data_IF_180526202345
#
_entry.id   IF_180526202345
#
_cell.length_a   1.000
_cell.length_b   1.000
_cell.length_c   1.000
_cell.angle_alpha   90.00
_cell.angle_beta   90.00
_cell.angle_gamma   90.00
#
_symmetry.space_group_name_H-M   'P 1'
#
loop_
_entity.id
_entity.type
_entity.pdbx_description
1 polymer ?
#
# COMPACT_ATOMS: atom_id res chain seq x y z
N UNK A 1 -44.18 -59.35 -20.35
CA UNK A 1 -43.94 -58.74 -19.07
C UNK A 1 -42.48 -58.88 -18.32
N UNK A 2 -42.62 -57.91 -17.42
CA UNK A 2 -41.23 -57.43 -16.96
C UNK A 2 -40.47 -56.88 -17.44
N UNK A 3 -40.42 -55.02 -17.05
CA UNK A 3 -39.55 -54.41 -16.40
C UNK A 3 -37.94 -53.48 -17.15
N UNK A 4 -38.46 -52.63 -17.79
CA UNK A 4 -37.19 -51.72 -18.21
C UNK A 4 -36.67 -51.06 -16.29
N UNK A 5 -35.74 -51.13 -16.20
CA UNK A 5 -34.77 -50.49 -15.43
C UNK A 5 -33.84 -49.20 -16.33
N UNK A 6 -34.43 -47.80 -16.16
CA UNK A 6 -33.28 -46.99 -16.05
C UNK A 6 -32.13 -46.83 -14.37
N UNK A 7 -30.83 -46.53 -15.23
CA UNK A 7 -29.96 -46.89 -14.23
C UNK A 7 -29.37 -45.13 -14.45
N UNK A 8 -29.89 -44.40 -13.83
CA UNK A 8 -29.42 -43.04 -13.66
C UNK A 8 -27.74 -43.35 -13.05
N UNK A 9 -27.09 -42.57 -14.37
CA UNK A 9 -25.66 -42.37 -13.57
C UNK A 9 -25.61 -40.66 -13.10
N UNK A 10 -25.64 -40.76 -11.35
CA UNK A 10 -25.90 -39.49 -11.15
C UNK A 10 -24.06 -38.98 -11.42
N UNK A 11 -23.88 -38.05 -12.29
CA UNK A 11 -22.56 -37.39 -12.72
C UNK A 11 -22.58 -36.45 -11.20
N UNK A 12 -21.25 -36.97 -10.37
CA UNK A 12 -20.67 -36.51 -9.23
C UNK A 12 -20.40 -34.32 -9.87
N UNK A 13 -20.87 -33.53 -9.36
CA UNK A 13 -20.98 -32.63 -9.47
C UNK A 13 -19.24 -32.12 -9.03
N UNK A 14 -18.39 -32.11 -9.63
CA UNK A 14 -17.01 -31.63 -9.43
C UNK A 14 -17.03 -29.84 -8.84
N UNK A 15 -17.03 -29.80 -7.83
CA UNK A 15 -16.66 -28.21 -7.30
C UNK A 15 -15.61 -27.95 -8.32
N UNK A 16 -16.63 -26.99 -9.17
CA UNK A 16 -15.58 -25.82 -10.12
C UNK A 16 -15.19 -24.70 -9.05
N UNK A 17 -14.17 -24.37 -8.77
CA UNK A 17 -13.69 -23.40 -8.09
C UNK A 17 -14.02 -22.74 -8.87
N UNK A 18 -14.69 -21.21 -7.88
CA UNK A 18 -15.42 -20.67 -8.74
C UNK A 18 -15.54 -19.64 -10.02
N UNK A 19 -15.96 -19.50 -10.89
CA UNK A 19 -15.85 -18.80 -12.24
C UNK A 19 -15.87 -17.53 -11.13
N UNK A 20 -14.79 -16.12 -11.28
CA UNK A 20 -14.78 -14.65 -11.24
C UNK A 20 -16.23 -14.43 -11.99
N UNK A 21 -16.65 -13.76 -10.87
CA UNK A 21 -17.90 -12.95 -11.28
C UNK A 21 -17.49 -12.10 -12.25
N UNK A 22 -18.51 -12.11 -13.40
CA UNK A 22 -18.32 -11.52 -14.68
C UNK A 22 -17.97 -10.23 -14.19
N UNK A 23 -17.11 -8.80 -14.89
CA UNK A 23 -17.02 -7.67 -14.61
C UNK A 23 -17.99 -7.07 -15.48
N UNK A 24 -18.57 -6.14 -15.46
CA UNK A 24 -20.00 -5.03 -16.49
C UNK A 24 -19.56 -3.93 -16.04
N UNK A 25 -20.47 -3.24 -16.99
CA UNK A 25 -20.37 -1.94 -16.67
C UNK A 25 -21.75 -1.49 -15.13
N UNK A 26 -21.57 -0.98 -14.59
CA UNK A 26 -22.30 -0.18 -13.85
C UNK A 26 -22.34 0.92 -13.76
N UNK A 27 -23.62 2.41 -12.78
CA UNK A 27 -23.70 3.78 -12.42
C UNK A 27 -23.58 3.98 -11.22
N UNK A 28 -22.39 5.01 -10.73
CA UNK A 28 -22.32 5.18 -9.38
C UNK A 28 -23.36 6.75 -9.61
N UNK A 29 -23.89 6.78 -8.22
CA UNK A 29 -24.18 8.46 -7.91
C UNK A 29 -23.42 8.97 -6.76
N UNK A 30 -22.38 9.00 -6.66
CA UNK A 30 -21.62 9.48 -5.47
C UNK A 30 -21.83 11.14 -5.57
N UNK A 31 -21.40 11.05 -3.74
CA UNK A 31 -21.36 12.55 -3.01
C UNK A 31 -20.74 13.65 -3.46
N UNK A 32 -19.32 13.43 -3.82
CA UNK A 32 -18.35 14.18 -4.43
C UNK A 32 -17.94 14.08 -6.21
N UNK A 33 -18.44 12.44 -6.66
CA UNK A 33 -18.23 12.55 -8.21
C UNK A 33 -18.95 12.66 -8.55
N UNK A 34 -19.96 12.74 -8.24
CA UNK A 34 -21.84 12.83 -9.15
C UNK A 34 -21.90 11.58 -9.50
N UNK A 35 -22.62 11.60 -10.51
CA UNK A 35 -22.57 10.66 -11.30
C UNK A 35 -21.48 10.09 -12.63
N UNK A 36 -21.22 9.05 -11.97
CA UNK A 36 -20.01 8.06 -12.82
C UNK A 36 -20.37 6.69 -13.16
N UNK A 37 -19.34 6.37 -13.89
CA UNK A 37 -19.39 4.78 -14.61
C UNK A 37 -18.30 4.03 -13.61
N UNK A 38 -19.13 2.97 -13.20
CA UNK A 38 -18.35 2.01 -11.99
C UNK A 38 -17.92 0.94 -12.52
N UNK A 39 -17.37 -0.12 -12.56
CA UNK A 39 -16.76 -1.37 -12.77
C UNK A 39 -17.50 -2.26 -11.83
N UNK A 40 -18.11 -3.12 -11.95
CA UNK A 40 -19.10 -3.82 -11.02
C UNK A 40 -18.91 -4.98 -11.28
N UNK A 41 -19.36 -6.60 -10.56
CA UNK A 41 -19.70 -7.58 -11.06
C UNK A 41 -21.07 -8.29 -11.06
N UNK A 42 -20.87 -9.22 -11.85
CA UNK A 42 -22.58 -9.80 -11.75
C UNK A 42 -22.26 -11.09 -11.07
N UNK A 43 -23.42 -11.33 -10.33
CA UNK A 43 -23.38 -12.72 -8.94
C UNK A 43 -24.03 -13.57 -9.53
N UNK A 44 -23.81 -14.76 -9.16
CA UNK A 44 -24.87 -15.73 -9.53
C UNK A 44 -26.33 -15.83 -9.67
N UNK A 45 -26.68 -15.15 -8.31
CA UNK A 45 -28.20 -14.56 -8.08
C UNK A 45 -28.91 -13.20 -9.14
N UNK A 46 -28.09 -12.90 -10.03
CA UNK A 46 -27.95 -12.13 -10.52
C UNK A 46 -28.26 -10.72 -10.43
N UNK A 47 -27.87 -10.67 -9.39
CA UNK A 47 -27.61 -8.95 -8.83
C UNK A 47 -26.12 -8.86 -8.33
N UNK A 48 -25.64 -7.49 -8.40
CA UNK A 48 -24.21 -6.78 -8.85
C UNK A 48 -23.88 -6.89 -7.16
N UNK A 49 -22.58 -6.53 -7.72
CA UNK A 49 -21.69 -6.15 -6.52
C UNK A 49 -20.65 -5.33 -6.83
N UNK A 50 -20.05 -4.39 -6.04
CA UNK A 50 -18.77 -3.53 -5.76
C UNK A 50 -17.31 -4.17 -6.25
N UNK A 51 -17.47 -5.00 -6.93
CA UNK A 51 -15.94 -5.63 -7.17
C UNK A 51 -15.65 -5.34 -8.80
N UNK A 52 -14.23 -4.86 -8.69
CA UNK A 52 -13.58 -4.00 -10.15
C UNK A 52 -12.63 -5.31 -10.62
N UNK A 53 -13.28 -6.10 -11.40
CA UNK A 53 -11.95 -7.16 -12.03
C UNK A 53 -10.99 -6.35 -13.07
N UNK A 54 -11.73 -5.53 -13.53
CA UNK A 54 -10.43 -4.43 -14.50
C UNK A 54 -9.52 -4.39 -13.66
N UNK A 55 -9.40 -4.22 -12.93
CA UNK A 55 -8.60 -3.21 -11.67
C UNK A 55 -8.07 -4.20 -10.54
N UNK A 56 -7.81 -5.95 -10.42
CA UNK A 56 -6.77 -6.68 -10.14
C UNK A 56 -7.90 -6.92 -8.99
N UNK A 57 -9.25 -7.14 -9.28
CA UNK A 57 -10.60 -7.28 -8.24
C UNK A 57 -10.46 -6.47 -7.16
N UNK A 58 -10.11 -5.23 -7.07
CA UNK A 58 -10.60 -4.01 -6.54
C UNK A 58 -12.05 -4.46 -5.87
N UNK A 59 -12.34 -3.67 -4.51
CA UNK A 59 -13.54 -4.27 -4.21
C UNK A 59 -13.84 -3.29 -2.76
N UNK A 60 -14.97 -2.80 -2.77
CA UNK A 60 -15.89 -1.79 -1.71
C UNK A 60 -17.13 -3.18 -1.15
N UNK A 61 -16.88 -2.84 0.04
CA UNK A 61 -17.46 -3.56 0.96
C UNK A 61 -17.65 -2.81 2.38
N UNK A 62 -19.14 -3.36 2.79
CA UNK A 62 -19.43 -2.64 3.88
C UNK A 62 -18.85 -3.52 5.65
N UNK A 63 -18.13 -2.89 6.53
CA UNK A 63 -18.09 -3.55 7.67
C UNK A 63 -18.85 -3.32 8.94
N UNK A 64 -19.61 -3.87 9.07
CA UNK A 64 -20.75 -4.01 10.70
C UNK A 64 -19.98 -3.67 11.32
N UNK A 65 -19.10 -3.74 12.02
CA UNK A 65 -18.49 -3.34 13.63
C UNK A 65 -17.63 -2.22 13.00
N UNK A 66 -16.93 -1.65 14.57
CA UNK A 66 -16.39 -0.58 14.93
C UNK A 66 -14.59 -1.17 14.34
N UNK A 67 -14.22 -0.38 13.79
CA UNK A 67 -12.51 -0.64 13.70
C UNK A 67 -11.65 -0.28 14.14
N UNK A 68 -12.28 0.44 15.44
CA UNK A 68 -11.44 0.48 16.42
C UNK A 68 -11.21 -0.37 17.39
N UNK A 69 -12.19 -1.51 17.35
CA UNK A 69 -12.08 -2.65 17.90
C UNK A 69 -12.14 -3.57 17.60
N UNK A 70 -11.93 -4.17 16.08
CA UNK A 70 -11.97 -5.21 15.30
C UNK A 70 -11.30 -4.64 14.09
N UNK A 71 -10.30 -5.42 13.53
CA UNK A 71 -9.49 -5.18 11.79
C UNK A 71 -10.45 -5.97 11.26
N UNK A 72 -10.90 -5.24 10.00
CA UNK A 72 -11.90 -5.94 8.90
C UNK A 72 -10.83 -6.83 8.12
N UNK A 73 -12.12 -8.25 7.89
CA UNK A 73 -11.72 -9.22 6.73
C UNK A 73 -13.26 -9.15 6.19
N UNK A 74 -12.42 -9.97 4.74
CA UNK A 74 -13.66 -10.29 3.70
C UNK A 74 -14.22 -11.00 4.52
N UNK A 75 -14.12 -12.18 5.91
CA UNK A 75 -14.95 -13.19 6.48
C UNK A 75 -15.96 -11.91 7.62
N UNK A 76 -15.83 -11.01 7.68
CA UNK A 76 -15.95 -10.23 9.00
C UNK A 76 -16.91 -8.86 8.54
N UNK A 77 -17.00 -8.84 7.14
CA UNK A 77 -17.45 -7.47 5.89
C UNK A 77 -18.40 -8.18 4.95
N UNK A 78 -18.91 -8.02 4.71
CA UNK A 78 -20.49 -7.70 3.23
C UNK A 78 -20.22 -7.35 2.25
N UNK A 79 -20.52 -7.85 1.23
CA UNK A 79 -20.54 -7.18 -0.60
C UNK A 79 -21.72 -5.92 -0.28
N UNK A 80 -21.22 -5.16 -0.70
CA UNK A 80 -22.51 -4.26 -1.10
C UNK A 80 -22.84 -4.86 -2.58
N UNK A 81 -24.28 -4.71 -2.32
CA UNK A 81 -25.13 -5.78 -3.30
C UNK A 81 -26.39 -4.55 -4.14
N UNK A 82 -26.49 -4.68 -5.08
CA UNK A 82 -27.24 -4.01 -5.78
C UNK A 82 -28.79 -4.82 -6.88
N UNK A 83 -29.63 -5.03 -6.93
CA UNK A 83 -30.09 -5.34 -8.26
C UNK A 83 -30.17 -5.06 -9.89
N UNK A 84 -29.94 -3.68 -9.35
CA UNK A 84 -30.05 -2.53 -11.04
C UNK A 84 -28.47 -2.48 -11.56
N UNK A 85 -27.77 -2.70 -10.65
CA UNK A 85 -26.50 -2.22 -10.63
C UNK A 85 -26.18 -0.76 -10.92
N UNK A 86 -27.14 0.13 -10.62
CA UNK A 86 -26.67 1.43 -10.29
C UNK A 86 -26.79 1.91 -8.44
N UNK A 87 -26.11 2.58 -8.05
CA UNK A 87 -25.81 2.73 -6.83
C UNK A 87 -25.75 4.18 -6.56
N UNK A 88 -26.29 4.33 -5.51
CA UNK A 88 -26.71 5.78 -4.32
C UNK A 88 -27.33 6.64 -5.19
N UNK A 89 -27.24 7.50 -4.17
CA UNK A 89 -28.24 8.66 -4.49
C UNK A 89 -27.80 9.98 -4.79
N UNK A 90 -26.44 10.30 -4.58
CA UNK A 90 -25.83 11.52 -4.78
C UNK A 90 -25.73 12.28 -3.31
N UNK A 91 -26.64 12.09 -2.61
CA UNK A 91 -26.49 12.46 -1.26
C UNK A 91 -25.74 11.92 -0.09
N UNK A 92 -25.45 12.73 0.82
CA UNK A 92 -24.86 12.71 2.11
C UNK A 92 -25.10 12.03 2.86
N UNK A 93 -23.86 10.53 3.83
CA UNK A 93 -24.32 9.38 4.89
C UNK A 93 -25.28 7.96 4.23
N UNK A 94 -25.32 8.45 3.41
CA UNK A 94 -25.98 6.68 2.08
C UNK A 94 -25.01 5.66 2.01
N UNK A 95 -24.83 4.59 2.20
CA UNK A 95 -23.81 3.76 2.11
C UNK A 95 -23.62 3.37 0.72
N UNK A 96 -24.37 3.10 -0.30
CA UNK A 96 -24.01 2.88 -1.61
C UNK A 96 -23.76 4.52 -2.34
N UNK A 97 -23.99 5.70 -1.72
CA UNK A 97 -23.32 6.96 -1.93
C UNK A 97 -22.07 6.70 -1.58
N UNK A 98 -21.50 6.73 -0.66
CA UNK A 98 -20.27 6.69 -0.11
C UNK A 98 -19.21 5.59 -0.89
N UNK A 99 -20.11 4.59 -1.42
CA UNK A 99 -19.39 3.35 -1.81
C UNK A 99 -19.24 3.77 -3.50
N UNK A 100 -20.03 4.50 -4.16
CA UNK A 100 -19.95 5.08 -5.49
C UNK A 100 -18.77 5.94 -5.63
N UNK A 101 -18.67 6.57 -4.45
CA UNK A 101 -17.54 8.18 -4.74
C UNK A 101 -15.80 7.50 -4.32
N UNK A 102 -16.10 5.83 -3.67
CA UNK A 102 -15.14 5.35 -3.03
C UNK A 102 -14.27 4.21 -4.46
N UNK A 103 -15.08 3.45 -4.71
CA UNK A 103 -15.15 2.35 -5.71
C UNK A 103 -14.64 3.48 -6.92
N UNK A 104 -15.19 4.51 -7.50
CA UNK A 104 -14.62 5.19 -8.67
C UNK A 104 -13.26 5.83 -8.44
N UNK A 105 -12.85 6.49 -6.91
CA UNK A 105 -11.71 6.63 -6.55
C UNK A 105 -10.36 5.78 -6.57
N UNK A 106 -10.84 4.85 -6.17
CA UNK A 106 -9.75 3.78 -6.01
C UNK A 106 -9.84 3.24 -7.68
N UNK A 107 -10.52 3.31 -8.81
CA UNK A 107 -10.67 2.99 -10.03
C UNK A 107 -9.66 4.18 -10.62
N UNK A 108 -9.82 5.04 -10.55
CA UNK A 108 -8.98 6.72 -10.90
C UNK A 108 -7.62 7.07 -10.20
N UNK A 109 -7.46 6.24 -9.37
CA UNK A 109 -6.21 5.93 -8.50
C UNK A 109 -5.29 5.23 -9.41
N UNK A 110 -6.10 4.10 -9.47
CA UNK A 110 -5.40 2.81 -9.99
C UNK A 110 -5.04 2.71 -11.28
N UNK A 111 -5.96 3.68 -12.60
CA UNK A 111 -5.51 3.94 -13.62
C UNK A 111 -4.58 4.83 -13.88
N UNK A 112 -4.39 5.93 -13.19
CA UNK A 112 -3.49 7.12 -13.00
C UNK A 112 -2.14 6.17 -12.75
N UNK A 113 -1.87 5.36 -11.86
CA UNK A 113 -0.49 4.80 -11.40
C UNK A 113 -0.05 3.98 -12.68
N UNK A 114 -0.76 3.11 -13.38
CA UNK A 114 -1.31 2.53 -14.25
C UNK A 114 -0.37 2.95 -15.67
N UNK A 115 -1.35 3.96 -15.66
CA UNK A 115 -0.77 4.72 -17.31
C UNK A 115 0.01 5.62 -17.05
N UNK A 116 0.20 6.59 -15.93
CA UNK A 116 1.49 7.55 -16.03
C UNK A 116 2.64 7.12 -15.20
N UNK A 117 2.58 5.93 -14.94
CA UNK A 117 3.83 5.48 -14.51
C UNK A 117 4.04 3.87 -14.38
N UNK A 118 3.26 3.15 -14.87
CA UNK A 118 3.20 1.43 -15.36
C UNK A 118 3.33 1.26 -13.71
N UNK A 119 2.56 1.50 -13.13
CA UNK A 119 2.53 0.56 -11.50
C UNK A 119 1.18 -0.43 -11.81
N UNK A 120 1.12 -1.42 -11.92
CA UNK A 120 -0.32 -2.30 -11.58
C UNK A 120 -0.71 -2.34 -10.04
N UNK A 121 -1.65 -1.47 -9.87
CA UNK A 121 -1.83 -1.35 -8.44
C UNK A 121 -1.30 -0.89 -7.06
N UNK A 122 -1.70 -0.74 -6.25
CA UNK A 122 -0.95 -0.04 -4.96
C UNK A 122 0.29 -0.17 -4.86
N UNK A 123 0.38 -1.30 -4.25
CA UNK A 123 1.57 -2.30 -3.94
C UNK A 123 2.28 -3.22 -5.00
N UNK A 124 2.03 -2.39 -6.53
CA UNK A 124 2.75 -2.97 -8.07
C UNK A 124 2.73 -4.94 -8.20
N UNK A 125 1.81 -5.31 -7.72
CA UNK A 125 1.46 -7.08 -7.42
C UNK A 125 0.74 -7.11 -8.40
N UNK A 126 0.04 -6.29 -9.23
CA UNK A 126 -1.32 -6.65 -10.23
C UNK A 126 -2.81 -6.81 -9.40
N UNK A 127 -2.76 -6.43 -7.75
CA UNK A 127 -3.66 -7.05 -7.10
C UNK A 127 -4.80 -5.76 -6.27
N UNK A 128 -5.66 -5.74 -6.57
CA UNK A 128 -6.68 -4.87 -5.86
C UNK A 128 -6.75 -4.52 -4.74
N UNK A 129 -7.06 -3.03 -4.44
CA UNK A 129 -7.89 -2.67 -3.23
C UNK A 129 -8.59 -3.66 -2.35
N UNK A 130 -8.30 -3.47 -1.24
CA UNK A 130 -9.77 -3.69 -0.62
C UNK A 130 -10.63 -2.62 0.28
N UNK A 131 -11.60 -2.04 0.41
CA UNK A 131 -11.74 -0.65 0.88
C UNK A 131 -13.09 -1.47 1.61
N UNK A 132 -13.22 -0.77 2.48
CA UNK A 132 -14.10 -1.28 3.79
C UNK A 132 -14.34 -0.03 4.50
N UNK A 133 -16.25 0.05 4.09
CA UNK A 133 -16.92 1.31 4.70
C UNK A 133 -17.18 0.70 6.08
N UNK A 134 -17.56 1.48 6.77
CA UNK A 134 -17.52 1.44 8.10
C UNK A 134 -19.07 2.51 8.82
N UNK A 135 -19.96 2.51 9.49
CA UNK A 135 -21.01 3.51 9.93
C UNK A 135 -20.10 4.03 11.48
N UNK A 136 -20.31 5.29 11.34
CA UNK A 136 -19.52 6.31 12.70
C UNK A 136 -20.31 7.57 12.31
N UNK A 137 -20.22 8.22 13.41
CA UNK A 137 -20.73 9.86 13.51
C UNK A 137 -19.32 10.50 13.00
N UNK A 138 -18.49 10.56 13.38
CA UNK A 138 -17.08 10.80 12.66
C UNK A 138 -16.58 10.66 11.49
N UNK A 139 -16.51 11.84 10.88
CA UNK A 139 -15.87 11.60 9.02
C UNK A 139 -14.21 11.08 9.58
N UNK A 140 -13.69 10.13 8.61
CA UNK A 140 -12.18 9.47 8.73
C UNK A 140 -12.36 8.68 7.53
N UNK A 141 -11.10 8.93 6.92
CA UNK A 141 -10.23 7.98 5.77
C UNK A 141 -8.90 7.64 6.28
N UNK A 142 -8.96 6.57 6.23
CA UNK A 142 -7.50 5.71 6.83
C UNK A 142 -7.20 4.44 5.90
N UNK A 143 -5.99 4.48 5.24
CA UNK A 143 -4.69 3.64 4.80
C UNK A 143 -4.60 2.45 5.98
N UNK A 144 -4.70 0.99 5.85
CA UNK A 144 -3.97 0.52 7.20
C UNK A 144 -3.16 -1.04 6.44
N UNK A 145 -1.40 -0.72 7.05
CA UNK A 145 -0.65 -1.50 6.71
C UNK A 145 -0.67 -2.94 7.20
N UNK A 146 -1.70 -3.02 8.31
CA UNK A 146 -2.16 -4.57 8.53
C UNK A 146 -2.85 -5.41 7.71
N UNK A 147 -4.03 -4.67 7.13
CA UNK A 147 -4.72 -5.60 6.14
C UNK A 147 -4.16 -5.21 4.98
N UNK A 148 -3.25 -4.33 4.17
CA UNK A 148 -3.16 -3.66 3.23
C UNK A 148 -4.66 -2.92 2.56
N UNK A 149 -5.27 -2.34 3.29
CA UNK A 149 -6.82 -2.32 2.90
C UNK A 149 -7.01 -0.60 3.40
N UNK A 150 -8.26 -0.05 3.00
CA UNK A 150 -8.64 1.05 3.28
C UNK A 150 -10.01 0.95 4.19
N UNK A 151 -10.05 2.03 5.29
CA UNK A 151 -11.47 2.20 5.71
C UNK A 151 -11.76 3.56 5.94
N UNK A 152 -13.40 3.56 5.82
CA UNK A 152 -13.63 5.13 5.66
C UNK A 152 -14.80 4.86 6.02
N UNK A 153 -15.10 6.00 7.05
CA UNK A 153 -16.52 5.82 7.98
C UNK A 153 -17.68 6.74 6.84
N UNK A 154 -18.60 6.13 6.77
CA UNK A 154 -19.96 6.97 6.22
C UNK A 154 -20.99 7.37 7.62
N UNK A 155 -21.45 7.75 7.22
CA UNK A 155 -23.04 8.22 8.57
C UNK A 155 -24.26 9.28 8.02
N UNK A 156 -25.21 9.28 8.69
CA UNK A 156 -26.19 10.52 8.52
C UNK A 156 -25.94 11.43 8.56
N UNK A 157 -24.65 12.24 9.98
CA UNK A 157 -24.20 13.68 9.72
C UNK A 157 -22.95 14.37 9.53
N UNK A 158 -22.60 12.91 8.83
CA UNK A 158 -20.74 13.00 8.49
C UNK A 158 -20.93 13.57 7.13
N UNK A 159 -20.01 14.20 6.52
CA UNK A 159 -19.48 14.93 5.14
C UNK A 159 -18.34 13.50 5.20
N UNK A 160 -18.64 13.24 4.12
CA UNK A 160 -17.71 11.44 3.52
C UNK A 160 -16.73 12.20 2.73
N UNK A 161 -15.30 11.86 3.47
CA UNK A 161 -14.33 12.41 3.36
C UNK A 161 -13.76 10.93 2.20
N UNK A 162 -14.57 11.37 0.52
CA UNK A 162 -14.49 10.46 -0.05
C UNK A 162 -14.21 11.23 -1.58
N UNK A 163 -13.66 12.29 -1.63
CA UNK A 163 -13.28 12.76 -2.64
C UNK A 163 -12.19 12.12 -3.60
N UNK A 164 -12.01 12.47 -4.65
CA UNK A 164 -11.21 11.69 -5.54
C UNK A 164 -9.70 12.01 -5.01
N UNK A 165 -9.37 13.35 -4.44
CA UNK A 165 -7.51 13.54 -3.80
C UNK A 165 -8.29 12.57 -2.50
N UNK A 166 -8.74 12.82 -1.72
CA UNK A 166 -8.80 11.83 -0.67
C UNK A 166 -8.34 10.60 -0.88
N UNK A 167 -9.27 10.06 -1.45
CA UNK A 167 -9.30 8.61 -2.18
C UNK A 167 -7.93 8.19 -2.55
N UNK A 168 -7.51 8.99 -3.76
CA UNK A 168 -6.16 8.78 -3.90
C UNK A 168 -5.13 9.35 -2.98
N UNK A 169 -5.00 10.35 -2.28
CA UNK A 169 -4.21 9.91 -0.78
C UNK A 169 -4.76 8.71 -0.25
N UNK A 170 -4.90 8.39 0.37
CA UNK A 170 -5.29 6.85 1.09
C UNK A 170 -4.41 5.56 0.09
N UNK A 171 -5.00 5.42 -0.95
CA UNK A 171 -4.41 4.65 -2.11
C UNK A 171 -3.14 4.85 -2.07
N UNK A 172 -2.16 6.21 -2.16
CA UNK A 172 -0.70 6.39 -2.06
C UNK A 172 -0.18 6.18 -0.82
N UNK A 173 -0.54 5.88 0.33
CA UNK A 173 0.20 5.24 1.77
C UNK A 173 0.46 3.75 0.96
N UNK A 174 -0.68 3.22 0.13
CA UNK A 174 0.13 1.83 0.33
C UNK A 174 0.65 2.04 -0.78
N UNK A 175 0.98 2.69 -1.85
CA UNK A 175 2.34 2.74 -2.61
C UNK A 175 3.62 3.59 -1.50
N UNK A 176 3.77 4.58 -0.75
CA UNK A 176 4.40 4.60 -0.14
C UNK A 176 5.19 3.08 0.98
N UNK A 177 3.95 2.82 1.33
CA UNK A 177 4.37 1.31 2.43
C UNK A 177 5.15 0.17 1.49
N UNK A 178 4.63 -0.11 0.59
CA UNK A 178 5.34 -0.81 -0.55
C UNK A 178 6.39 -0.76 -1.24
N UNK A 179 6.90 0.72 -1.54
CA UNK A 179 8.31 1.61 -1.85
C UNK A 179 9.10 1.70 -0.52
N UNK A 180 9.35 3.14 -0.90
CA UNK A 180 10.21 4.32 0.15
C UNK A 180 10.13 3.23 1.57
N UNK A 181 8.99 2.74 2.26
CA UNK A 181 8.42 2.57 3.83
C UNK A 181 8.81 3.66 4.72
N UNK A 182 8.33 5.08 4.18
CA UNK A 182 8.66 6.06 4.99
C UNK A 182 8.17 6.02 6.41
N UNK A 183 8.97 6.04 7.54
CA UNK A 183 8.64 5.83 8.84
C UNK A 183 7.74 6.58 9.10
N UNK A 184 7.05 6.60 10.33
CA UNK A 184 5.54 6.56 11.08
C UNK A 184 5.94 8.13 11.96
N UNK A 185 7.20 8.65 11.63
CA UNK A 185 7.28 10.08 12.97
C UNK A 185 8.25 10.79 12.09
N UNK A 186 8.21 11.86 12.56
CA UNK A 186 9.04 13.03 11.86
C UNK A 186 9.43 13.62 10.61
N UNK A 187 10.55 13.66 10.10
CA UNK A 187 10.23 14.23 8.45
C UNK A 187 10.18 12.94 7.72
N UNK A 188 10.19 12.00 7.96
CA UNK A 188 9.57 10.46 6.95
C UNK A 188 8.11 10.48 7.12
N UNK A 189 7.72 10.96 8.13
CA UNK A 189 5.92 10.83 8.08
C UNK A 189 5.71 11.99 7.45
N UNK A 190 6.12 13.30 7.93
CA UNK A 190 6.07 14.63 6.57
C UNK A 190 6.18 14.16 5.34
N UNK A 191 6.78 13.45 4.72
CA UNK A 191 6.87 12.97 3.22
C UNK A 191 6.14 11.90 2.87
N UNK A 192 5.70 11.18 4.02
CA UNK A 192 4.79 10.25 3.07
C UNK A 192 3.05 10.75 3.11
N UNK A 193 2.63 11.60 4.41
CA UNK A 193 1.66 12.59 4.15
C UNK A 193 1.64 13.71 2.80
N UNK A 194 3.05 14.60 2.66
CA UNK A 194 3.04 15.12 1.58
C UNK A 194 3.18 14.18 -0.10
N UNK A 195 3.59 13.25 0.04
CA UNK A 195 3.43 11.93 -0.95
C UNK A 195 2.06 11.60 -1.17
N UNK A 196 1.09 11.40 -0.17
CA UNK A 196 -0.50 11.38 -0.44
C UNK A 196 -0.75 12.26 -0.90
N UNK A 197 -0.63 13.60 -0.32
CA UNK A 197 -1.12 15.00 -0.81
C UNK A 197 -1.17 14.98 -2.67
N UNK A 198 0.53 15.01 -2.66
CA UNK A 198 0.56 15.05 -4.31
C UNK A 198 0.21 14.29 -5.18
N UNK A 199 0.42 12.83 -4.77
CA UNK A 199 -0.96 11.97 -5.80
C UNK A 199 -2.14 12.25 -5.46
N UNK A 200 -2.79 12.45 -4.54
CA UNK A 200 -3.67 12.55 -4.57
C UNK A 200 -4.50 13.63 -5.62
N UNK A 201 -3.78 14.86 -5.43
CA UNK A 201 -3.74 16.10 -6.11
C UNK A 201 -3.92 15.59 -7.91
N UNK A 202 -2.75 14.53 -8.24
CA UNK A 202 -2.50 14.02 -9.28
C UNK A 202 -3.52 13.46 -10.21
N UNK A 203 -3.99 12.25 -9.51
CA UNK A 203 -5.30 11.56 -9.27
C UNK A 203 -6.17 12.75 -9.36
N UNK A 204 -6.70 13.34 -9.14
CA UNK A 204 -7.87 14.32 -8.94
C UNK A 204 -7.81 15.39 -10.63
N UNK A 205 -6.18 15.86 -10.93
CA UNK A 205 -6.18 16.42 -12.42
C UNK A 205 -6.38 15.19 -13.45
N UNK A 206 -6.10 13.95 -13.05
CA UNK A 206 -5.89 12.89 -14.16
C UNK A 206 -7.23 12.63 -15.04
N UNK A 207 -8.07 12.55 -13.29
CA UNK A 207 -9.92 12.25 -13.51
C UNK A 207 -10.79 12.97 -14.37
N UNK A 208 -10.54 14.15 -14.32
CA UNK A 208 -11.00 15.19 -14.67
C UNK A 208 -12.26 15.29 -14.84
N UNK A 209 -12.94 15.04 -13.73
CA UNK A 209 -14.09 15.07 -13.45
C UNK A 209 -14.40 16.25 -13.33
N UNK A 210 -15.39 16.58 -13.88
CA UNK A 210 -16.42 18.03 -13.77
C UNK A 210 -17.08 18.60 -12.47
N UNK A 211 -17.65 17.01 -11.67
CA UNK A 211 -17.98 17.46 -10.37
C UNK A 211 -16.97 17.21 -9.29
N UNK A 212 -16.23 17.32 -9.36
CA UNK A 212 -14.82 17.19 -8.33
C UNK A 212 -13.31 17.66 -9.36
N UNK A 213 -13.79 19.18 -9.42
CA UNK A 213 -12.84 19.75 -10.42
C UNK A 213 -11.14 20.07 -9.54
N UNK A 214 -10.04 19.97 -10.49
CA UNK A 214 -8.77 19.89 -9.79
C UNK A 214 -8.30 20.70 -9.27
N UNK A 215 -7.79 21.05 -8.52
CA UNK A 215 -7.21 22.41 -7.76
C UNK A 215 -5.93 21.92 -6.74
N UNK A 216 -5.14 22.54 -5.81
CA UNK A 216 -4.39 22.17 -5.36
C UNK A 216 -4.40 22.11 -3.62
N UNK A 217 -5.75 22.38 -3.24
CA UNK A 217 -6.32 22.80 -1.92
C UNK A 217 -7.14 21.13 -1.28
N UNK A 218 -6.62 20.59 -0.36
CA UNK A 218 -7.06 19.76 0.21
C UNK A 218 -8.24 19.99 1.08
N UNK A 219 -9.08 19.35 0.86
CA UNK A 219 -10.57 19.28 1.46
C UNK A 219 -10.34 18.35 3.14
N UNK A 220 -11.55 19.32 3.14
CA UNK A 220 -11.87 19.25 4.93
C UNK A 220 -13.20 18.22 4.90
N UNK A 221 -12.87 16.79 4.43
CA UNK A 221 -13.72 15.85 4.45
C UNK A 221 -14.27 15.86 5.75
N UNK A 222 -13.62 16.22 6.96
CA UNK A 222 -13.81 16.02 8.64
C UNK A 222 -14.80 16.68 9.34
N UNK A 223 -16.08 17.86 8.53
CA UNK A 223 -16.94 18.71 9.01
C UNK A 223 -18.25 17.74 8.56
N UNK A 224 -19.56 18.65 9.81
CA UNK A 224 -20.91 17.81 9.43
C UNK A 224 -20.82 18.21 8.12
N UNK A 225 -21.91 17.98 7.06
CA UNK A 225 -22.42 18.23 6.34
C UNK A 225 -23.31 19.75 6.28
N UNK A 226 -23.40 20.22 7.47
CA UNK A 226 -24.00 21.58 7.92
C UNK A 226 -22.95 22.62 7.88
N UNK A 227 -21.85 22.45 7.72
CA UNK A 227 -20.97 22.92 8.54
C UNK A 227 -20.19 23.31 7.25
N UNK A 228 -20.10 24.80 6.19
CA UNK A 228 -19.44 24.74 5.29
C UNK A 228 -17.43 24.36 4.96
N UNK A 229 -17.91 23.68 4.42
CA UNK A 229 -15.97 23.27 4.12
C UNK A 229 -15.26 24.41 4.05
N UNK A 230 -13.93 24.26 5.02
CA UNK A 230 -12.98 25.12 4.97
C UNK A 230 -12.03 23.76 4.74
N UNK A 231 -10.64 24.19 3.39
CA UNK A 231 -9.93 23.22 3.48
C UNK A 231 -9.12 23.29 4.68
N UNK A 232 -8.80 21.41 4.34
CA UNK A 232 -7.54 21.26 5.67
C UNK A 232 -5.94 21.76 5.49
N UNK A 233 -5.74 21.58 3.74
CA UNK A 233 -4.53 21.76 3.71
C UNK A 233 -3.96 22.54 2.57
N UNK A 234 -3.11 23.47 2.48
CA UNK A 234 -2.65 23.76 0.78
C UNK A 234 -1.63 23.64 0.67
N UNK A 235 -1.44 23.04 -0.67
CA UNK A 235 -0.40 23.13 -1.56
C UNK A 235 0.63 24.75 -1.57
N UNK A 236 0.16 25.60 -2.02
CA UNK A 236 0.46 26.49 -2.67
C UNK A 236 1.49 27.34 -1.45
N UNK A 237 0.50 27.52 -0.49
CA UNK A 237 0.96 28.24 0.68
C UNK A 237 0.47 27.29 2.39
N UNK A 238 1.16 26.64 2.81
CA UNK A 238 0.61 25.64 3.75
C UNK A 238 0.50 26.53 5.16
N UNK A 239 0.70 27.58 5.42
CA UNK A 239 0.58 28.38 6.11
C UNK A 239 -1.19 28.98 6.54
N UNK A 240 -1.61 28.95 5.59
CA UNK A 240 -3.20 29.10 5.33
C UNK A 240 -3.85 28.71 5.89
N UNK A 241 -3.36 27.18 6.24
CA UNK A 241 -4.41 26.37 7.54
C UNK A 241 -3.81 26.86 9.17
N UNK A 242 -3.03 27.31 9.41
CA UNK A 242 -2.89 28.20 10.61
C UNK A 242 -1.78 27.38 11.46
N UNK A 243 -0.76 25.83 10.67
CA UNK A 243 -0.78 25.15 11.62
C UNK A 243 0.57 24.53 10.75
N UNK A 244 0.67 24.89 9.46
CA UNK A 244 1.58 24.25 8.56
C UNK A 244 2.53 25.10 8.60
N UNK A 245 4.01 24.92 8.51
CA UNK A 245 4.78 25.93 8.16
C UNK A 245 4.91 26.15 6.45
N UNK A 246 5.15 27.08 5.34
CA UNK A 246 4.97 27.34 4.48
C UNK A 246 6.73 27.29 4.34
N UNK A 247 7.80 27.27 5.01
CA UNK A 247 9.34 27.00 4.64
C UNK A 247 9.81 26.37 5.59
N UNK A 248 10.60 25.04 5.37
CA UNK A 248 11.55 24.53 6.01
C UNK A 248 12.33 25.40 7.03
N UNK A 249 12.93 24.61 8.22
CA UNK A 249 13.91 24.94 8.83
C UNK A 249 14.16 23.28 10.36
N UNK A 250 15.38 23.45 10.08
CA UNK A 250 15.86 22.35 11.29
C UNK A 250 15.21 22.32 12.51
N UNK A 251 14.46 22.71 12.79
CA UNK A 251 12.92 23.00 14.10
C UNK A 251 11.73 21.99 13.94
N UNK A 252 11.93 22.13 12.40
CA UNK A 252 10.52 21.39 12.05
C UNK A 252 10.78 19.51 12.33
N UNK A 253 11.65 19.00 12.44
CA UNK A 253 12.05 17.29 12.76
C UNK A 253 10.67 16.85 13.99
N UNK A 254 10.65 17.47 14.72
CA UNK A 254 9.22 17.16 15.69
C UNK A 254 7.87 17.59 15.69
N UNK A 255 7.82 18.12 14.56
CA UNK A 255 5.81 18.59 13.89
C UNK A 255 5.45 17.77 13.82
N UNK A 256 4.08 17.26 14.03
CA UNK A 256 3.12 16.37 13.74
C UNK A 256 3.42 16.71 12.29
N UNK A 257 3.27 15.10 11.32
CA UNK A 257 3.01 15.05 10.54
C UNK A 257 2.00 15.23 8.84
N UNK A 258 1.27 15.76 9.38
CA UNK A 258 0.18 16.11 8.97
C UNK A 258 0.49 18.06 8.69
N UNK A 259 1.08 18.59 9.50
CA UNK A 259 1.58 19.96 9.61
C UNK A 259 3.02 20.04 8.91
N UNK A 260 3.70 19.00 8.85
CA UNK A 260 4.90 19.16 8.50
C UNK A 260 5.07 18.41 7.08
N UNK A 261 4.29 18.24 6.41
CA UNK A 261 4.20 17.85 5.40
C UNK A 261 3.82 19.00 4.31
N UNK A 262 3.18 20.62 4.49
CA UNK A 262 3.35 21.25 4.09
C UNK A 262 4.41 22.00 3.37
N UNK A 263 5.84 21.45 3.47
CA UNK A 263 7.31 22.01 3.27
C UNK A 263 7.10 20.87 1.42
N UNK A 264 6.84 19.55 1.79
CA UNK A 264 6.92 18.65 0.51
C UNK A 264 5.72 18.95 -0.76
N UNK A 265 4.37 19.53 0.44
CA UNK A 265 3.35 20.00 -0.54
C UNK A 265 3.72 21.42 -1.81
N UNK A 266 4.41 22.24 -0.55
CA UNK A 266 4.87 24.02 -1.08
C UNK A 266 6.00 23.23 -2.47
N UNK A 267 7.12 22.57 -1.82
CA UNK A 267 8.26 22.05 -2.91
C UNK A 267 7.05 21.66 -4.42
N UNK A 268 6.27 20.80 -4.18
CA UNK A 268 5.46 20.20 -5.50
C UNK A 268 5.15 20.97 -5.88
N UNK A 269 3.84 21.92 -5.24
CA UNK A 269 3.74 22.81 -5.74
C UNK A 269 4.44 23.89 -6.54
N UNK A 270 5.44 24.45 -6.15
CA UNK A 270 6.10 25.23 -6.77
C UNK A 270 7.15 24.72 -8.13
N UNK A 271 7.34 23.62 -7.88
CA UNK A 271 8.21 22.60 -8.85
C UNK A 271 7.16 22.55 -10.45
N UNK A 272 5.67 21.99 -9.91
CA UNK A 272 4.69 21.93 -10.76
C UNK A 272 4.06 23.25 -11.71
N UNK A 273 3.94 24.65 -10.87
CA UNK A 273 2.95 25.76 -10.86
C UNK A 273 4.35 26.82 -10.84
N UNK A 274 5.39 26.75 -10.34
CA UNK A 274 6.13 27.79 -10.32
C UNK A 274 6.36 28.46 -8.85
N UNK A 275 7.21 29.74 -8.32
CA UNK A 275 6.82 30.41 -7.14
C UNK A 275 5.83 31.73 -7.91
N UNK A 276 5.45 32.20 -6.39
CA UNK A 276 4.55 33.28 -6.54
C UNK A 276 3.30 33.40 -7.17
N UNK A 277 2.59 34.16 -7.76
CA UNK A 277 1.16 34.45 -7.89
C UNK A 277 1.08 33.55 -9.36
N UNK A 278 -0.18 32.40 -9.13
CA UNK A 278 -0.68 31.81 -10.16
C UNK A 278 -2.03 32.19 -10.21
N UNK A 279 -2.52 31.40 -11.70
CA UNK A 279 -4.55 30.91 -11.40
C UNK A 279 -4.40 30.24 -10.41
N UNK A 280 -3.21 29.31 -9.75
CA UNK A 280 -3.64 27.73 -8.94
C UNK A 280 -3.43 28.71 -7.41
N UNK A 281 -2.91 29.74 -7.02
CA UNK A 281 -2.53 30.13 -5.80
C UNK A 281 -0.68 31.20 -5.59
N UNK A 282 -0.75 31.50 -4.59
CA UNK A 282 0.22 32.26 -4.63
C UNK A 282 1.43 31.46 -3.86
N UNK A 283 2.39 31.18 -4.18
CA UNK A 283 3.08 30.78 -3.18
C UNK A 283 4.55 31.37 -3.53
N UNK A 284 5.03 32.29 -2.65
CA UNK A 284 6.11 33.04 -2.34
C UNK A 284 7.28 31.66 -1.80
N UNK A 285 8.66 31.96 -2.37
CA UNK A 285 9.89 32.01 -2.29
C UNK A 285 10.36 31.72 -0.74
N UNK A 286 10.63 31.09 -0.52
CA UNK A 286 11.36 30.87 1.08
C UNK A 286 12.72 31.94 0.93
N UNK A 287 13.13 31.91 1.94
CA UNK A 287 14.73 32.87 2.04
C UNK A 287 15.36 33.83 1.11
N UNK A 288 13.97 34.20 0.31
CA UNK A 288 14.80 35.09 -0.85
C UNK A 288 15.22 34.12 -1.63
N UNK A 289 15.29 33.34 -1.86
CA UNK A 289 15.04 32.63 -3.66
C UNK A 289 14.73 33.07 -4.26
N UNK A 290 15.48 32.78 -5.61
CA UNK A 290 15.38 33.29 -7.02
C UNK A 290 13.33 32.49 -6.95
N UNK A 291 12.54 33.27 -7.77
CA UNK A 291 11.54 33.11 -8.55
C UNK A 291 11.69 31.04 -9.42
N UNK A 292 10.92 30.61 -9.17
CA UNK A 292 10.89 29.36 -9.83
C UNK A 292 9.85 29.30 -11.22
N UNK A 293 10.36 28.75 -12.11
CA UNK A 293 9.82 28.84 -13.08
C UNK A 293 9.05 27.00 -12.82
N UNK A 294 7.59 26.37 -13.17
CA UNK A 294 6.86 25.36 -12.84
C UNK A 294 7.43 24.66 -14.30
N UNK A 295 7.80 23.44 -14.35
CA UNK A 295 7.82 22.33 -14.82
C UNK A 295 6.61 21.14 -15.67
N UNK A 296 5.36 21.76 -14.84
CA UNK A 296 3.96 21.50 -14.85
C UNK A 296 4.20 19.78 -13.97
N UNK A 297 2.52 19.15 -13.80
CA UNK A 297 2.09 18.40 -13.17
C UNK A 297 2.85 16.57 -13.77
N UNK A 298 2.72 16.61 -15.33
CA UNK A 298 3.78 15.63 -15.43
C UNK A 298 4.55 15.10 -15.23
N UNK A 299 5.37 16.55 -15.25
CA UNK A 299 7.43 15.92 -15.41
C UNK A 299 7.52 15.90 -13.68
N UNK A 300 6.46 16.82 -12.33
CA UNK A 300 6.74 16.70 -11.59
C UNK A 300 6.62 15.19 -10.71
N UNK A 301 5.49 15.52 -11.12
CA UNK A 301 4.82 13.53 -10.64
C UNK A 301 5.33 12.47 -11.10
N UNK A 302 6.08 12.75 -12.21
CA UNK A 302 7.07 11.61 -12.58
C UNK A 302 8.86 12.05 -11.77
N UNK A 303 9.42 12.55 -11.50
CA UNK A 303 9.62 12.80 -10.74
C UNK A 303 10.09 12.46 -9.45
N UNK A 304 8.95 13.07 -8.53
CA UNK A 304 8.21 12.32 -7.47
C UNK A 304 8.41 10.57 -7.23
N UNK A 305 7.27 10.33 -8.26
CA UNK A 305 7.38 8.76 -8.23
C UNK A 305 8.59 8.33 -8.54
N UNK A 306 9.59 8.61 -9.45
CA UNK A 306 10.65 7.96 -9.73
C UNK A 306 11.48 7.64 -8.11
N UNK A 307 11.72 9.59 -8.15
CA UNK A 307 12.28 9.25 -5.99
C UNK A 307 12.18 8.31 -5.58
N UNK A 308 10.62 8.44 -5.31
CA UNK A 308 9.41 7.74 -4.39
C UNK A 308 9.95 6.28 -4.64
N UNK A 309 10.23 5.26 -5.81
CA UNK A 309 10.23 4.28 -5.94
C UNK A 309 12.30 3.61 -6.09
N UNK A 310 13.29 4.51 -6.41
CA UNK A 310 13.88 3.89 -6.44
C UNK A 310 15.11 4.72 -5.65
N UNK A 311 14.84 5.70 -5.07
CA UNK A 311 15.82 6.61 -3.77
C UNK A 311 15.35 7.12 -2.34
N UNK A 312 14.34 7.34 -2.16
CA UNK A 312 13.86 7.07 -1.00
C UNK A 312 13.95 6.01 -0.28
N UNK A 313 14.33 6.04 0.84
CA UNK A 313 14.01 4.61 2.42
C UNK A 313 13.31 5.27 3.71
N UNK A 314 13.21 4.63 4.39
CA UNK A 314 12.25 4.14 5.24
C UNK A 314 12.71 5.78 6.31
N UNK A 315 13.92 6.12 6.68
CA UNK A 315 14.58 7.11 7.23
C UNK A 315 14.58 8.57 6.34
N UNK A 316 14.18 8.67 5.21
CA UNK A 316 14.68 9.53 4.30
C UNK A 316 13.26 11.13 4.57
N UNK A 317 14.67 11.90 5.13
CA UNK A 317 14.07 13.16 5.82
C UNK A 317 14.36 14.40 4.27
N UNK A 318 13.70 15.65 4.81
CA UNK A 318 13.84 16.35 3.38
C UNK A 318 14.95 16.96 2.54
N UNK A 319 16.45 16.99 3.36
CA UNK A 319 17.40 16.54 2.54
C UNK A 319 17.88 15.84 2.02
N UNK A 320 17.34 14.56 2.27
CA UNK A 320 17.22 13.40 1.85
C UNK A 320 16.12 13.10 0.48
N UNK A 321 15.13 13.47 0.41
CA UNK A 321 14.36 13.77 -0.79
C UNK A 321 14.29 14.77 -1.47
N UNK A 322 15.19 15.95 -1.26
CA UNK A 322 16.07 16.43 -2.24
C UNK A 322 16.97 15.94 -2.80
N UNK A 323 17.87 15.00 -2.29
CA UNK A 323 18.65 14.25 -3.11
C UNK A 323 18.20 13.12 -3.69
N UNK A 324 17.03 12.68 -3.59
CA UNK A 324 16.83 11.61 -4.39
C UNK A 324 15.41 12.37 -5.27
N UNK A 325 14.83 13.69 -5.32
CA UNK A 325 14.17 14.27 -6.55
C UNK A 325 15.61 14.77 -7.64
N UNK A 326 16.37 14.77 -7.16
CA UNK A 326 17.56 15.53 -8.01
C UNK A 326 18.12 14.62 -9.08
N UNK A 327 18.21 13.49 -8.14
CA UNK A 327 18.79 11.99 -8.82
C UNK A 327 17.37 11.45 -9.88
N UNK A 328 16.27 11.29 -9.33
CA UNK A 328 14.99 11.12 -10.25
C UNK A 328 14.64 12.01 -11.39
N UNK A 329 15.18 13.19 -11.17
CA UNK A 329 15.28 14.15 -12.47
C UNK A 329 16.26 14.09 -13.07
N UNK A 330 17.48 13.80 -13.20
CA UNK A 330 18.86 13.16 -13.85
C UNK A 330 18.60 11.87 -14.29
N UNK A 331 17.75 11.22 -14.05
CA UNK A 331 17.89 9.66 -14.67
C UNK A 331 16.82 9.51 -15.82
N UNK A 332 15.93 11.20 -15.42
CA UNK A 332 14.49 10.89 -16.70
C UNK A 332 15.21 11.58 -17.81
N UNK A 333 15.82 12.79 -17.14
CA UNK A 333 15.86 13.91 -18.47
C UNK A 333 17.53 14.35 -18.65
N UNK A 334 18.19 14.01 -18.01
CA UNK A 334 19.71 13.96 -18.15
C UNK A 334 20.19 15.09 -16.96
N UNK A 335 21.30 14.72 -16.89
CA UNK A 335 22.66 15.68 -15.61
C UNK A 335 22.59 16.90 -16.06
N UNK A 336 21.85 17.75 -15.63
CA UNK A 336 21.98 19.63 -16.24
C UNK A 336 21.23 19.97 -16.68
N UNK A 337 20.13 19.02 -16.83
CA UNK A 337 18.80 19.69 -17.43
C UNK A 337 18.07 20.15 -16.54
N UNK A 338 17.51 21.12 -17.82
CA UNK A 338 16.28 22.01 -17.46
C UNK A 338 15.48 21.89 -15.72
N UNK A 339 14.60 20.28 -15.99
CA UNK A 339 14.15 19.71 -14.91
C UNK A 339 14.61 19.54 -13.51
N UNK A 340 16.17 19.14 -13.82
CA UNK A 340 17.18 18.98 -12.79
C UNK A 340 17.35 20.21 -12.06
N UNK A 341 17.35 21.43 -12.33
CA UNK A 341 17.43 22.88 -12.14
C UNK A 341 15.97 23.40 -11.61
N UNK A 342 15.18 22.63 -11.98
CA UNK A 342 13.83 23.41 -11.24
C UNK A 342 13.82 22.27 -10.12
N UNK A 343 14.29 21.21 -10.30
CA UNK A 343 14.10 20.49 -8.64
C UNK A 343 14.96 21.28 -7.60
N UNK A 344 16.02 21.50 -7.95
CA UNK A 344 17.21 22.58 -7.08
C UNK A 344 16.48 23.96 -6.88
N UNK A 345 16.16 24.28 -7.63
CA UNK A 345 15.16 25.70 -7.39
C UNK A 345 14.05 25.69 -6.86
N UNK A 346 13.31 24.67 -6.59
CA UNK A 346 12.35 24.51 -5.97
C UNK A 346 12.41 24.34 -4.78
N UNK A 347 13.06 23.16 -4.17
CA UNK A 347 13.69 22.70 -3.21
C UNK A 347 14.05 23.84 -2.12
N UNK A 348 15.19 24.84 -2.61
CA UNK A 348 15.74 26.40 -2.20
C UNK A 348 14.52 27.07 -1.77
N UNK A 349 13.34 27.07 -2.69
CA UNK A 349 12.15 28.08 -2.52
C UNK A 349 11.12 27.72 -1.43
N UNK A 350 11.03 26.03 -1.01
CA UNK A 350 10.89 25.44 0.23
C UNK A 350 11.54 25.66 1.08
N UNK A 351 12.83 26.41 0.93
CA UNK A 351 13.65 26.51 2.41
C UNK A 351 14.52 25.33 2.62
N UNK A 352 14.68 24.13 1.94
CA UNK A 352 15.63 22.95 1.86
C UNK A 352 16.28 23.39 0.90
N UNK A 353 18.15 23.70 1.45
CA UNK A 353 19.16 23.78 0.41
C UNK A 353 19.89 23.08 0.62
N UNK A 354 19.69 22.10 1.38
CA UNK A 354 20.46 20.43 1.59
C UNK A 354 21.91 20.44 2.63
N UNK A 355 21.74 21.77 3.37
CA UNK A 355 22.87 21.39 3.98
C UNK A 355 22.34 21.02 5.41
N UNK A 356 21.30 20.09 5.90
CA UNK A 356 20.90 19.56 6.92
C UNK A 356 21.18 18.10 6.25
N UNK A 357 21.76 17.08 6.90
CA UNK A 357 22.89 15.77 6.94
C UNK A 357 21.83 14.88 6.20
N UNK A 358 21.62 14.21 5.47
CA UNK A 358 21.48 12.84 4.47
C UNK A 358 21.37 12.15 5.61
N UNK A 359 20.05 11.41 6.25
CA UNK A 359 20.28 9.93 7.15
C UNK A 359 21.02 8.90 6.42
N UNK A 360 21.89 8.12 6.77
CA UNK A 360 22.88 6.94 6.40
C UNK A 360 21.14 6.15 5.22
N UNK A 361 21.38 5.37 4.82
CA UNK A 361 20.11 4.19 4.23
C UNK A 361 20.39 3.23 5.41
N UNK A 362 18.82 2.82 5.71
CA UNK A 362 19.28 1.82 6.72
C UNK A 362 19.88 0.47 6.23
N UNK A 363 20.60 -0.17 6.72
CA UNK A 363 20.48 -1.32 6.07
C UNK A 363 19.74 -2.51 5.91
N UNK A 364 19.35 -2.42 4.67
CA UNK A 364 18.64 -3.43 3.91
C UNK A 364 18.95 -4.61 5.07
N UNK A 365 17.45 -5.25 5.43
CA UNK A 365 17.37 -6.06 6.13
C UNK A 365 17.31 -7.30 5.03
N UNK A 366 18.57 -8.04 5.49
CA UNK A 366 18.84 -9.36 4.70
C UNK A 366 18.53 -10.81 5.34
N UNK A 367 18.14 -11.44 4.34
CA UNK A 367 17.02 -12.91 4.75
C UNK A 367 18.47 -13.52 5.49
N UNK A 368 18.25 -14.26 6.20
CA UNK A 368 18.88 -14.97 6.81
C UNK A 368 19.54 -16.37 6.04
N UNK A 369 20.58 -16.80 6.40
CA UNK A 369 21.35 -18.20 5.39
C UNK A 369 21.55 -19.09 5.88
N UNK A 370 20.66 -20.45 5.83
CA UNK A 370 21.04 -21.37 6.39
C UNK A 370 22.01 -22.10 5.73
N UNK A 371 23.37 -22.30 6.51
CA UNK A 371 24.51 -23.28 5.92
C UNK A 371 24.71 -24.64 5.48
N UNK A 372 25.30 -25.32 5.35
CA UNK A 372 25.48 -26.64 4.98
C UNK A 372 26.79 -26.89 6.10
N UNK A 373 27.19 -28.02 6.82
CA UNK A 373 26.59 -29.06 6.17
C UNK A 373 25.83 -29.80 7.42
N UNK A 374 24.43 -30.14 6.58
CA UNK A 374 23.04 -31.55 7.12
C UNK A 374 23.80 -32.63 6.97
N UNK A 375 23.66 -33.95 7.79
CA UNK A 375 23.91 -35.33 7.40
C UNK A 375 23.18 -35.50 6.16
N UNK A 376 23.86 -36.39 5.35
CA UNK A 376 23.22 -37.23 4.02
C UNK A 376 23.00 -38.21 4.10
N UNK A 377 23.78 -38.73 5.17
CA UNK A 377 22.94 -40.47 6.14
C UNK A 377 23.01 -40.73 7.59
N UNK A 378 21.73 -41.07 8.06
CA UNK A 378 22.03 -41.75 9.31
C UNK A 378 21.34 -42.77 9.86
N UNK A 379 20.52 -43.73 10.55
CA UNK A 379 20.45 -45.21 11.09
C UNK A 379 19.27 -44.77 11.65
N UNK A 380 18.19 -45.65 10.82
CA UNK A 380 17.04 -46.40 12.07
C UNK A 380 17.41 -46.78 13.68
N UNK A 381 16.87 -46.00 14.66
CA UNK A 381 17.13 -46.38 15.73
C UNK A 381 18.39 -45.77 16.55
N UNK A 382 19.16 -45.32 15.82
CA UNK A 382 20.39 -44.66 16.45
C UNK A 382 19.94 -42.78 16.91
N UNK A 383 20.13 -42.54 18.06
CA UNK A 383 19.74 -40.91 18.43
C UNK A 383 20.41 -40.07 17.79
N UNK A 384 19.72 -39.16 17.11
CA UNK A 384 20.45 -37.95 16.28
C UNK A 384 20.36 -36.38 17.41
N UNK A 385 20.96 -35.71 17.04
CA UNK A 385 21.50 -34.35 17.74
C UNK A 385 22.63 -33.49 16.73
N UNK A 386 21.53 -32.41 16.24
CA UNK A 386 22.25 -31.85 14.70
C UNK A 386 21.92 -30.34 15.30
N UNK A 387 22.61 -29.46 15.16
CA UNK A 387 22.52 -27.96 15.26
C UNK A 387 22.17 -27.66 14.10
N UNK A 388 21.37 -27.15 13.49
CA UNK A 388 21.38 -26.31 12.04
C UNK A 388 22.31 -24.73 12.48
N UNK A 389 23.45 -24.35 11.52
CA UNK A 389 24.08 -23.88 11.26
C UNK A 389 23.37 -22.47 10.55
N UNK A 390 23.03 -21.52 10.65
CA UNK A 390 22.70 -20.33 10.20
C UNK A 390 23.11 -18.49 10.60
N UNK A 391 23.49 -17.84 9.67
CA UNK A 391 23.44 -16.70 9.79
C UNK A 391 22.57 -15.35 9.79
N UNK A 392 22.31 -14.47 10.24
CA UNK A 392 21.81 -13.46 9.98
C UNK A 392 23.11 -12.43 9.54
N UNK A 393 22.93 -11.72 8.55
CA UNK A 393 24.00 -10.61 8.17
C UNK A 393 23.84 -9.26 9.40
N UNK A 394 22.66 -9.14 10.06
CA UNK A 394 22.35 -8.04 10.95
C UNK A 394 22.82 -8.95 12.49
N UNK A 395 23.14 -10.06 12.46
CA UNK A 395 23.73 -10.51 13.95
C UNK A 395 21.89 -10.79 14.53
N UNK A 396 20.86 -11.34 13.85
CA UNK A 396 19.29 -10.99 14.36
C UNK A 396 19.26 -12.29 15.14
N UNK A 397 18.40 -12.34 16.35
CA UNK A 397 18.26 -13.92 17.23
C UNK A 397 17.21 -14.89 15.44
N UNK A 398 17.67 -15.83 15.28
CA UNK A 398 16.68 -16.94 14.55
C UNK A 398 15.98 -17.70 14.97
N UNK A 399 14.95 -17.78 14.22
CA UNK A 399 13.82 -18.94 15.08
C UNK A 399 13.66 -20.06 13.57
N UNK A 400 13.38 -21.02 14.10
CA UNK A 400 13.87 -22.17 13.08
C UNK A 400 12.39 -23.22 12.82
N UNK A 401 12.48 -24.02 11.59
CA UNK A 401 11.35 -24.84 11.48
C UNK A 401 11.55 -25.73 10.56
N UNK A 402 11.34 -26.77 10.37
CA UNK A 402 11.67 -28.04 9.08
C UNK A 402 10.44 -28.65 8.71
N UNK A 403 10.46 -29.01 7.36
CA UNK A 403 9.73 -30.38 6.72
C UNK A 403 10.28 -31.33 5.80
N UNK A 404 9.39 -32.56 6.44
CA UNK A 404 10.16 -33.48 5.71
C UNK A 404 11.11 -34.12 6.37
N UNK A 405 11.36 -33.91 7.64
CA UNK A 405 12.11 -34.98 8.27
C UNK A 405 12.05 -36.23 8.68
N UNK A 406 12.58 -37.16 8.55
CA UNK A 406 12.46 -38.79 8.83
C UNK A 406 11.63 -38.57 10.28
N UNK A 407 10.54 -39.42 9.99
CA UNK A 407 9.77 -39.77 11.34
C UNK A 407 10.20 -39.95 12.58
N UNK A 408 10.33 -39.28 13.78
CA UNK A 408 11.06 -40.04 15.23
C UNK A 408 12.12 -38.41 15.17
N UNK A 409 12.19 -38.04 13.98
CA UNK A 409 12.75 -36.19 14.70
C UNK A 409 12.29 -34.95 14.29
N UNK A 410 12.23 -34.27 15.16
CA UNK A 410 12.09 -32.82 15.15
C UNK A 410 12.84 -31.87 15.30
N UNK A 411 12.96 -30.85 15.42
CA UNK A 411 13.38 -29.46 15.16
C UNK A 411 12.93 -28.64 15.96
N UNK A 412 14.35 -28.11 16.76
CA UNK A 412 13.50 -26.97 17.84
C UNK A 412 13.34 -25.29 17.10
N UNK A 413 12.67 -24.96 18.36
CA UNK A 413 12.80 -23.29 17.66
C UNK A 413 14.23 -22.84 17.71
N UNK A 414 15.36 -23.25 18.58
CA UNK A 414 16.59 -22.50 18.51
C UNK A 414 17.29 -23.92 17.28
N UNK A 415 16.42 -24.16 16.46
CA UNK A 415 17.57 -25.12 14.83
C UNK A 415 18.31 -26.06 15.38
N UNK A 416 17.65 -27.17 16.79
CA UNK A 416 18.26 -28.42 17.10
C UNK A 416 17.79 -29.51 16.82
N UNK A 417 17.61 -30.05 15.32
CA UNK A 417 17.09 -31.68 15.19
C UNK A 417 17.90 -32.20 15.79
N UNK A 418 16.20 -33.33 16.93
CA UNK A 418 16.67 -34.28 17.70
C UNK A 418 15.72 -34.94 17.20
N UNK A 419 16.02 -36.65 18.05
CA UNK A 419 15.08 -38.14 18.27
C UNK A 419 15.95 -38.73 17.22
N UNK A 420 15.25 -40.04 17.45
CA UNK A 420 15.65 -41.04 17.01
C UNK A 420 14.89 -41.70 15.87
N UNK A 421 15.13 -41.38 14.37
CA UNK A 421 14.63 -41.91 12.86
C UNK A 421 14.13 -43.25 13.07
N UNK A 422 13.15 -43.80 12.69
CA UNK A 422 11.98 -44.94 12.79
C UNK A 422 11.67 -45.70 11.59
N UNK A 423 12.10 -44.94 10.37
CA UNK A 423 11.82 -45.49 9.27
C UNK A 423 13.04 -45.27 7.94
N UNK A 424 13.52 -46.11 7.67
CA UNK A 424 14.48 -46.05 6.41
C UNK A 424 13.94 -45.62 5.09
N UNK A 425 14.68 -44.88 4.56
CA UNK A 425 14.25 -44.39 3.61
C UNK A 425 15.00 -42.75 3.16
N UNK A 426 14.87 -42.57 2.21
CA UNK A 426 14.94 -40.89 1.84
C UNK A 426 14.14 -40.11 1.85
N UNK A 427 14.54 -38.94 2.46
CA UNK A 427 13.77 -37.73 2.91
C UNK A 427 14.45 -36.61 2.25
N UNK A 428 13.74 -35.80 1.74
CA UNK A 428 13.80 -34.28 1.70
C UNK A 428 13.86 -33.26 2.63
N UNK A 429 14.64 -32.90 3.37
CA UNK A 429 14.36 -32.06 4.39
C UNK A 429 14.34 -30.49 4.17
N UNK A 430 13.43 -29.54 4.39
CA UNK A 430 13.94 -28.29 4.09
C UNK A 430 13.82 -27.55 5.27
N UNK A 431 15.57 -27.00 5.80
CA UNK A 431 14.97 -26.38 7.26
C UNK A 431 14.96 -25.06 7.03
N UNK A 432 14.36 -24.13 7.37
CA UNK A 432 14.05 -22.46 7.10
C UNK A 432 14.09 -21.99 8.84
N UNK A 433 15.08 -20.78 8.37
CA UNK A 433 15.40 -19.80 9.16
C UNK A 433 14.40 -18.59 9.31
N UNK A 434 14.59 -17.90 10.54
CA UNK A 434 13.11 -16.35 10.51
C UNK A 434 13.33 -15.77 11.22
N UNK A 435 14.30 -14.69 10.87
CA UNK A 435 14.65 -13.22 11.53
C UNK A 435 13.21 -12.79 12.51
N UNK A 436 13.73 -12.23 13.22
CA UNK A 436 12.53 -10.74 14.31
C UNK A 436 11.77 -10.43 13.54
N UNK A 437 12.02 -9.90 12.24
CA UNK A 437 11.44 -9.23 11.52
C UNK A 437 10.62 -9.87 10.72
N UNK A 438 10.61 -11.17 10.59
CA UNK A 438 10.05 -11.89 9.44
C UNK A 438 10.67 -12.66 8.21
N UNK A 439 11.87 -12.26 7.99
CA UNK A 439 12.97 -12.44 6.70
C UNK A 439 12.76 -14.01 7.27
N UNK A 440 13.11 -15.21 6.03
CA UNK A 440 13.39 -15.81 6.32
C UNK A 440 14.61 -16.16 4.80
N UNK A 441 15.53 -17.47 5.39
CA UNK A 441 16.50 -18.54 4.90
C UNK A 441 15.59 -19.89 4.76
N UNK A 442 16.19 -20.67 3.48
CA UNK A 442 15.52 -21.79 3.56
C UNK A 442 16.86 -22.53 2.41
N UNK A 443 17.16 -23.57 3.13
CA UNK A 443 18.02 -25.04 2.85
C UNK A 443 17.09 -26.20 2.42
N UNK A 444 18.14 -26.77 1.09
CA UNK A 444 17.10 -28.03 1.05
C UNK A 444 17.92 -29.29 0.67
N UNK A 445 18.24 -30.43 1.95
CA UNK A 445 19.03 -31.73 1.94
C UNK A 445 18.63 -32.56 2.01
N UNK A 446 18.82 -33.96 1.15
CA UNK A 446 18.55 -35.27 1.11
C UNK A 446 19.28 -36.14 1.88
N UNK A 447 18.35 -36.84 2.74
CA UNK A 447 18.56 -37.23 4.02
C UNK A 447 18.24 -39.12 3.77
N UNK A 448 19.51 -39.97 3.60
CA UNK A 448 19.43 -41.47 3.54
C UNK A 448 19.72 -42.12 4.75
N UNK A 449 18.41 -42.74 5.54
CA UNK A 449 17.93 -42.93 6.38
C UNK A 449 18.23 -44.69 6.20
N UNK A 450 19.33 -45.52 6.83
CA UNK A 450 19.73 -46.59 6.56
C UNK A 450 18.48 -47.92 7.59
N UNK A 451 18.44 -49.21 7.31
CA UNK A 451 17.76 -49.99 8.23
C UNK A 451 18.54 -50.03 9.42
N UNK A 452 17.88 -50.60 10.48
CA UNK A 452 18.87 -50.46 11.58
C UNK A 452 19.79 -51.42 11.32
N UNK A 453 21.01 -51.25 12.23
CA UNK A 453 22.04 -52.46 12.20
C UNK A 453 21.65 -54.07 12.74
N UNK A 454 22.25 -55.23 12.00
CA UNK A 454 20.97 -55.95 12.71
C UNK A 454 21.92 -56.58 13.82
N UNK A 455 21.55 -56.50 14.89
CA UNK A 455 21.90 -57.51 16.19
C UNK A 455 22.77 -58.24 16.52
N UNK A 456 24.43 -58.29 16.67
CA UNK A 456 25.00 -59.74 16.26
C UNK A 456 25.21 -60.37 17.95
N UNK A 457 24.07 -61.18 17.69
CA UNK A 457 23.27 -62.44 18.90
C UNK A 457 24.78 -62.79 19.27
N UNK A 458 24.99 -62.81 20.78
CA UNK A 458 25.86 -63.80 21.41
C UNK A 458 25.43 -64.75 21.63
#
# INVERSE_FOLDING_TARGET
MVWIRLLAAAGAAGIVAGATPATVDGTGHGYHAGTVPLSTSRRADGTFELLDGRRGDSETRFFPKNPASSTPTRETSEPITSPGNSWGDGKAGGLETTAADVHYGIGQAWDYFKTVHGREGARGDGKGMVTYLYRDTFPGSSFSSACACLKIAFGDTIRPATDLQTVGHEFTHAVTASTAKLANSGEPAALDEATSDIFGVLIRFYAQNPADPADYVIPDGSEDVQVPEKPLRYMDDPAKDGKSPSCWSPGLKDLDEHFGSGVGNKFFFTLAVGSGKSAWGDSPACGGAAAVTGIGNDKAGRIWYRALTTAMVSNTNYSGARQATLRAAADLYGEGSTEQSAVRAAWLAAGVDGSDPVPPVPPVPQDPVVTAPLPSLIQVGTPLRVQVPATDPQDDPLTFTAAGLPPGLAISPAGLISGTPATAGYYVITVTATDPAGHTGSDRSIWKVEPAAPAHGG
#
